data_IF_604961379894
#
_entry.id   IF_604961379894
#
_cell.length_a   1.000
_cell.length_b   1.000
_cell.length_c   1.000
_cell.angle_alpha   90.00
_cell.angle_beta   90.00
_cell.angle_gamma   90.00
#
_symmetry.space_group_name_H-M   'P 1'
#
loop_
_entity.id
_entity.type
_entity.pdbx_description
1 polymer ?
#
# COMPACT_ATOMS: atom_id res chain seq x y z
N UNK A 1 10.57 -6.91 49.64
CA UNK A 1 11.90 -6.73 49.41
C UNK A 1 12.94 -7.11 48.59
N UNK A 2 12.32 -8.53 47.85
CA UNK A 2 12.80 -9.10 46.89
C UNK A 2 13.37 -8.48 45.40
N UNK A 3 11.84 -7.82 45.13
CA UNK A 3 11.75 -7.31 43.86
C UNK A 3 12.64 -5.95 43.69
N UNK A 4 12.17 -5.00 44.57
CA UNK A 4 12.60 -4.18 44.54
C UNK A 4 14.50 -3.73 44.28
N UNK A 5 14.89 -4.44 45.44
CA UNK A 5 16.25 -5.40 45.48
C UNK A 5 17.03 -5.77 44.25
N UNK A 6 16.32 -6.78 43.23
CA UNK A 6 16.83 -7.05 42.22
C UNK A 6 16.63 -6.07 41.25
N UNK A 7 15.81 -5.63 41.28
CA UNK A 7 15.61 -3.94 39.97
C UNK A 7 16.40 -3.24 40.14
N UNK A 8 16.69 -2.98 41.37
CA UNK A 8 17.93 -2.27 42.00
C UNK A 8 19.48 -2.96 41.07
N UNK A 9 19.56 -4.13 41.37
CA UNK A 9 20.77 -4.73 40.87
C UNK A 9 20.67 -4.61 39.29
N UNK A 10 19.57 -4.93 38.65
CA UNK A 10 19.59 -4.84 37.36
C UNK A 10 19.46 -3.72 36.57
N UNK A 11 19.29 -2.35 37.03
CA UNK A 11 19.55 -1.32 36.69
C UNK A 11 20.90 -0.17 37.03
N UNK A 12 21.64 -1.19 38.20
CA UNK A 12 23.04 -0.78 38.39
C UNK A 12 23.67 -2.06 37.17
N UNK A 13 23.30 -2.76 36.84
CA UNK A 13 23.99 -3.36 35.96
C UNK A 13 24.15 -2.81 34.36
N UNK A 14 22.78 -2.26 34.30
CA UNK A 14 22.41 -1.66 32.99
C UNK A 14 23.59 -0.65 32.67
N UNK A 15 23.42 0.42 34.24
CA UNK A 15 24.14 1.41 34.17
C UNK A 15 25.54 1.63 33.64
N UNK A 16 26.45 0.42 34.47
CA UNK A 16 27.93 -0.45 34.08
C UNK A 16 28.17 -0.84 33.02
N UNK A 17 27.18 -1.62 32.15
CA UNK A 17 27.50 -2.14 31.11
C UNK A 17 27.40 -1.21 29.47
N UNK A 18 25.39 -0.27 29.95
CA UNK A 18 25.30 0.54 28.69
C UNK A 18 25.99 1.81 28.59
N UNK A 19 26.77 2.57 29.51
CA UNK A 19 26.77 3.88 30.13
C UNK A 19 28.34 4.05 28.62
N UNK A 20 29.18 3.08 28.88
CA UNK A 20 30.16 2.96 28.54
C UNK A 20 30.21 2.66 27.49
N UNK A 21 29.27 1.79 26.41
CA UNK A 21 29.11 1.37 25.22
C UNK A 21 28.73 2.70 24.29
N UNK A 22 27.38 3.39 25.32
CA UNK A 22 26.86 4.91 24.73
C UNK A 22 28.20 5.72 24.82
N UNK A 23 29.18 5.88 25.54
CA UNK A 23 29.87 7.12 25.57
C UNK A 23 30.84 6.71 24.22
N UNK A 24 31.40 5.53 24.20
CA UNK A 24 32.23 4.87 23.04
C UNK A 24 31.38 5.17 21.67
N UNK A 25 30.30 5.25 21.50
CA UNK A 25 29.19 5.63 20.69
C UNK A 25 29.13 6.98 20.40
N UNK A 26 28.88 7.97 21.02
CA UNK A 26 29.12 9.04 21.17
C UNK A 26 30.55 9.61 20.42
N UNK A 27 31.42 9.35 21.06
CA UNK A 27 32.75 9.27 20.82
C UNK A 27 32.95 9.25 19.11
N UNK A 28 32.57 7.91 18.50
CA UNK A 28 32.90 7.47 17.19
C UNK A 28 32.39 8.07 16.23
N UNK A 29 30.42 8.52 16.68
CA UNK A 29 29.53 9.77 15.86
C UNK A 29 29.80 10.76 16.11
N UNK A 30 30.78 11.62 17.36
CA UNK A 30 30.81 13.27 17.67
C UNK A 30 29.56 13.67 17.91
N UNK A 31 29.00 13.14 18.64
CA UNK A 31 27.34 13.29 19.29
C UNK A 31 27.67 13.23 20.95
N UNK A 32 26.65 14.48 21.36
CA UNK A 32 26.22 14.75 22.37
C UNK A 32 25.04 14.46 23.19
N UNK A 33 25.23 14.45 24.54
CA UNK A 33 23.58 14.17 25.32
C UNK A 33 22.07 15.34 24.48
N UNK A 34 23.27 16.65 23.79
CA UNK A 34 22.15 17.44 23.73
C UNK A 34 21.15 17.02 22.14
N UNK A 35 21.87 16.00 21.24
CA UNK A 35 21.38 15.57 20.45
C UNK A 35 20.26 14.55 20.48
N UNK A 36 20.60 13.76 21.39
CA UNK A 36 19.31 12.78 21.40
C UNK A 36 18.20 13.67 21.71
N UNK A 37 18.35 14.64 22.89
CA UNK A 37 16.73 15.53 23.33
C UNK A 37 16.57 16.09 22.03
N UNK A 38 17.29 16.37 20.97
CA UNK A 38 16.62 17.30 19.80
C UNK A 38 16.41 16.40 18.85
N UNK A 39 16.46 14.97 19.03
CA UNK A 39 16.00 14.03 18.58
C UNK A 39 14.57 13.84 18.46
N UNK A 40 14.19 13.79 19.86
CA UNK A 40 13.03 13.91 20.25
C UNK A 40 11.97 14.76 19.67
N UNK A 41 12.90 15.86 19.86
CA UNK A 41 12.09 17.15 19.12
C UNK A 41 11.76 17.05 17.71
N UNK A 42 12.36 16.93 17.23
CA UNK A 42 12.38 16.41 15.87
C UNK A 42 11.71 15.11 15.20
N UNK A 43 11.62 14.08 15.92
CA UNK A 43 10.81 13.29 16.03
C UNK A 43 9.50 13.13 15.98
N UNK A 44 9.35 14.16 17.35
CA UNK A 44 7.62 14.78 17.21
C UNK A 44 6.72 15.68 16.66
N UNK A 45 8.03 16.62 15.78
CA UNK A 45 7.76 17.01 14.68
C UNK A 45 7.16 16.93 13.86
N UNK A 46 8.18 15.61 13.25
CA UNK A 46 7.79 14.77 12.23
C UNK A 46 6.60 14.05 12.29
N UNK A 47 6.15 13.76 13.11
CA UNK A 47 4.83 12.48 13.23
C UNK A 47 3.96 13.60 13.33
N UNK A 48 3.99 15.02 13.90
CA UNK A 48 2.85 15.88 13.90
C UNK A 48 2.70 16.34 12.54
N UNK A 49 3.66 16.31 11.94
CA UNK A 49 3.70 16.51 10.28
C UNK A 49 3.17 15.97 9.59
N UNK A 50 3.28 14.62 9.91
CA UNK A 50 2.75 13.18 9.02
C UNK A 50 1.53 13.38 9.34
N UNK A 51 0.89 12.87 10.57
CA UNK A 51 -0.90 13.17 10.99
C UNK A 51 -1.49 14.63 10.23
N UNK A 52 -0.75 15.14 9.65
CA UNK A 52 -1.43 16.48 9.07
C UNK A 52 -1.20 16.48 7.29
N UNK A 53 -1.58 15.28 6.94
CA UNK A 53 -2.04 15.45 5.51
C UNK A 53 -3.18 15.77 5.65
N UNK A 54 -3.90 17.09 4.70
CA UNK A 54 -4.57 17.78 5.25
C UNK A 54 -6.24 17.52 4.67
N UNK A 55 -7.29 17.56 5.41
CA UNK A 55 -8.47 17.01 4.82
C UNK A 55 -8.44 17.37 3.85
N UNK A 56 -8.59 18.12 2.86
CA UNK A 56 -8.69 19.07 1.54
C UNK A 56 -7.34 18.40 0.76
N UNK A 57 -6.49 18.02 1.00
CA UNK A 57 -5.39 17.03 0.14
C UNK A 57 -6.52 15.91 0.11
N UNK A 58 -6.80 15.15 1.06
CA UNK A 58 -7.79 13.62 0.92
C UNK A 58 -8.67 14.09 -0.10
N UNK A 59 -9.27 14.74 -0.07
CA UNK A 59 -10.96 15.13 -0.42
C UNK A 59 -10.45 15.29 -2.30
N UNK A 60 -9.66 15.75 -1.98
CA UNK A 60 -8.84 16.25 -3.88
C UNK A 60 -8.32 15.16 -4.41
N UNK A 61 -7.65 14.24 -3.44
CA UNK A 61 -7.35 13.15 -3.96
C UNK A 61 -8.59 11.88 -4.32
N UNK A 62 -9.75 11.95 -3.59
CA UNK A 62 -10.66 10.54 -3.51
C UNK A 62 -11.54 11.68 -4.73
N UNK A 63 -11.65 12.72 -5.21
CA UNK A 63 -12.20 13.22 -6.27
C UNK A 63 -11.71 12.29 -7.53
N UNK A 64 -10.58 12.50 -7.52
CA UNK A 64 -9.65 12.14 -8.72
C UNK A 64 -9.79 11.02 -9.02
N UNK A 65 -9.84 9.84 -7.75
CA UNK A 65 -9.88 8.40 -7.95
C UNK A 65 -11.46 8.33 -8.42
N UNK A 66 -12.46 8.64 -7.75
CA UNK A 66 -14.03 8.61 -8.53
C UNK A 66 -13.96 9.32 -9.78
N UNK A 67 -13.18 10.30 -10.34
CA UNK A 67 -13.26 10.46 -11.81
C UNK A 67 -12.45 9.50 -12.58
N UNK A 68 -11.59 8.83 -12.46
CA UNK A 68 -10.77 7.43 -12.79
C UNK A 68 -11.53 6.52 -13.01
N UNK A 69 -12.51 6.39 -11.87
CA UNK A 69 -13.47 5.16 -11.73
C UNK A 69 -14.65 5.17 -12.35
N UNK A 70 -15.34 6.52 -12.50
CA UNK A 70 -16.31 6.59 -13.67
C UNK A 70 -15.87 6.51 -15.11
N UNK A 71 -14.47 7.10 -15.44
CA UNK A 71 -14.12 7.13 -16.34
C UNK A 71 -13.89 5.79 -16.96
N UNK A 72 -13.60 4.61 -16.06
CA UNK A 72 -13.23 3.57 -16.49
C UNK A 72 -14.89 2.80 -16.76
N UNK A 73 -15.66 3.14 -16.14
CA UNK A 73 -17.09 2.89 -16.13
C UNK A 73 -17.59 3.31 -17.59
N UNK A 74 -17.47 4.36 -17.73
CA UNK A 74 -18.01 4.53 -18.94
C UNK A 74 -17.55 4.12 -19.87
N UNK A 75 -16.20 3.46 -20.23
CA UNK A 75 -15.79 2.92 -21.29
C UNK A 75 -16.02 1.63 -21.30
N UNK A 76 -16.24 0.99 -19.78
CA UNK A 76 -16.79 -0.23 -19.92
C UNK A 76 -18.23 -0.70 -20.16
N UNK A 77 -19.19 0.41 -20.17
CA UNK A 77 -20.34 0.26 -20.42
C UNK A 77 -20.36 0.44 -22.06
N UNK A 78 -19.85 1.84 -22.39
CA UNK A 78 -19.50 2.00 -24.13
C UNK A 78 -19.08 0.73 -24.45
N UNK A 79 -18.28 -0.05 -24.04
CA UNK A 79 -17.91 -1.63 -25.07
C UNK A 79 -18.80 -2.60 -24.75
N UNK A 80 -19.73 -2.95 -23.49
CA UNK A 80 -20.89 -3.68 -23.85
C UNK A 80 -22.13 -3.47 -24.34
N UNK A 81 -21.90 -1.69 -24.60
CA UNK A 81 -23.30 -1.14 -25.20
C UNK A 81 -22.76 -0.87 -26.58
N UNK A 82 -21.53 -1.45 -27.30
CA UNK A 82 -20.95 -1.34 -28.66
C UNK A 82 -21.28 -2.35 -29.68
N UNK A 83 -22.32 -2.74 -29.66
CA UNK A 83 -23.04 -3.69 -31.03
C UNK A 83 -23.00 -5.03 -30.85
N UNK A 84 -23.61 -5.85 -30.25
CA UNK A 84 -23.83 -6.83 -30.78
C UNK A 84 -25.28 -7.45 -30.90
N UNK A 85 -26.06 -6.66 -31.72
CA UNK A 85 -26.94 -7.21 -32.38
C UNK A 85 -26.94 -8.85 -32.32
N UNK A 86 -28.52 -8.88 -31.72
CA UNK A 86 -28.73 -10.56 -31.54
C UNK A 86 -28.92 -10.88 -33.15
N UNK A 87 -28.29 -11.44 -33.82
CA UNK A 87 -28.42 -12.04 -34.84
C UNK A 87 -28.93 -13.72 -35.10
N UNK A 88 -30.41 -13.62 -34.75
CA UNK A 88 -31.05 -15.39 -34.53
C UNK A 88 -30.87 -16.08 -36.22
N UNK A 89 -30.49 -16.64 -35.93
CA UNK A 89 -30.74 -17.94 -37.35
C UNK A 89 -31.99 -18.62 -37.60
N UNK A 90 -32.43 -18.88 -38.63
CA UNK A 90 -33.58 -20.08 -38.19
C UNK A 90 -33.52 -21.16 -38.17
N UNK A 91 -32.20 -21.62 -37.68
CA UNK A 91 -31.22 -22.61 -37.10
C UNK A 91 -31.74 -22.67 -35.59
N UNK A 92 -31.53 -21.43 -35.05
CA UNK A 92 -31.76 -20.77 -33.62
C UNK A 92 -33.02 -21.22 -32.46
N UNK A 93 -34.17 -21.89 -33.54
CA UNK A 93 -35.79 -21.79 -33.37
C UNK A 93 -36.10 -23.05 -33.70
N UNK A 94 -36.90 -23.43 -32.59
CA UNK A 94 -37.78 -24.99 -32.86
C UNK A 94 -39.24 -24.64 -33.05
N UNK A 95 -39.94 -25.27 -33.91
CA UNK A 95 -41.24 -25.13 -34.36
C UNK A 95 -41.78 -25.13 -33.29
N UNK A 96 -41.91 -25.70 -32.42
CA UNK A 96 -42.52 -25.81 -31.10
C UNK A 96 -42.13 -25.43 -29.98
N UNK A 97 -41.05 -25.02 -29.59
CA UNK A 97 -40.64 -24.44 -28.33
C UNK A 97 -39.83 -23.34 -28.81
N UNK A 98 -39.80 -22.38 -29.66
CA UNK A 98 -39.13 -21.08 -30.08
C UNK A 98 -37.35 -21.10 -29.70
N UNK A 99 -37.01 -19.95 -29.60
CA UNK A 99 -35.55 -19.94 -29.39
C UNK A 99 -35.05 -20.80 -28.77
N UNK A 100 -34.38 -21.49 -29.04
CA UNK A 100 -32.63 -22.78 -28.70
C UNK A 100 -32.41 -22.00 -27.15
N UNK A 101 -32.75 -23.51 -26.02
CA UNK A 101 -32.05 -23.03 -24.88
C UNK A 101 -30.81 -22.40 -24.11
N UNK A 102 -29.74 -22.82 -24.86
CA UNK A 102 -28.37 -22.36 -25.07
C UNK A 102 -28.14 -21.09 -25.55
N UNK A 103 -29.11 -20.26 -26.41
CA UNK A 103 -29.10 -19.21 -27.00
C UNK A 103 -29.85 -17.95 -26.45
N UNK A 104 -31.08 -18.92 -25.49
CA UNK A 104 -31.35 -17.87 -24.78
C UNK A 104 -30.67 -17.54 -23.37
N UNK A 105 -30.20 -18.19 -23.13
CA UNK A 105 -28.95 -18.76 -21.67
C UNK A 105 -27.86 -17.15 -22.60
N UNK A 106 -27.22 -17.66 -23.60
CA UNK A 106 -26.43 -16.48 -24.12
C UNK A 106 -26.88 -15.11 -23.89
N UNK A 107 -28.19 -14.76 -24.35
CA UNK A 107 -28.47 -13.70 -24.84
C UNK A 107 -29.08 -12.90 -23.16
N UNK A 108 -29.31 -13.78 -22.23
CA UNK A 108 -29.60 -13.64 -20.38
C UNK A 108 -28.37 -13.10 -19.93
N UNK A 109 -27.16 -13.74 -20.34
CA UNK A 109 -25.75 -13.58 -20.00
C UNK A 109 -25.27 -12.23 -20.31
N UNK A 110 -25.37 -11.95 -21.48
CA UNK A 110 -25.18 -10.32 -22.26
C UNK A 110 -25.91 -9.05 -21.60
N UNK A 111 -26.97 -9.83 -21.68
CA UNK A 111 -28.32 -8.40 -20.41
C UNK A 111 -27.83 -8.08 -19.69
N UNK A 112 -27.54 -9.32 -18.28
CA UNK A 112 -27.31 -8.90 -17.12
C UNK A 112 -25.66 -8.84 -16.88
N UNK A 113 -24.88 -8.64 -18.33
CA UNK A 113 -23.16 -8.24 -18.01
C UNK A 113 -23.79 -6.33 -18.39
N UNK A 114 -24.41 -6.15 -19.32
CA UNK A 114 -24.80 -4.51 -19.59
C UNK A 114 -25.96 -4.20 -18.76
N UNK A 115 -27.01 -5.12 -17.92
CA UNK A 115 -27.27 -4.03 -16.51
C UNK A 115 -26.37 -4.00 -15.39
N UNK A 116 -25.49 -4.76 -15.42
CA UNK A 116 -24.51 -5.18 -14.34
C UNK A 116 -23.30 -3.70 -15.00
N UNK A 117 -22.51 -3.46 -15.70
CA UNK A 117 -22.30 -2.25 -16.38
C UNK A 117 -22.76 -1.10 -16.44
N UNK A 118 -24.41 -0.80 -16.35
CA UNK A 118 -24.85 0.60 -16.05
C UNK A 118 -24.91 0.66 -14.79
N UNK A 119 -25.67 -0.41 -13.84
CA UNK A 119 -25.58 -0.15 -12.46
C UNK A 119 -24.30 0.54 -11.73
N UNK A 120 -23.24 0.25 -12.40
CA UNK A 120 -21.90 0.44 -12.08
C UNK A 120 -21.49 2.07 -12.55
N UNK A 121 -21.57 2.18 -13.67
CA UNK A 121 -21.70 3.34 -14.17
C UNK A 121 -22.50 4.75 -13.44
N UNK A 122 -23.88 4.16 -13.20
CA UNK A 122 -24.95 4.96 -12.25
C UNK A 122 -24.22 5.37 -11.03
N UNK A 123 -23.45 4.14 -10.24
CA UNK A 123 -23.32 4.20 -9.50
C UNK A 123 -22.14 5.35 -9.16
N UNK A 124 -20.79 5.26 -9.51
CA UNK A 124 -19.68 6.01 -10.10
C UNK A 124 -20.08 7.06 -10.03
N UNK A 125 -21.22 7.64 -11.55
CA UNK A 125 -21.46 8.89 -11.45
C UNK A 125 -22.30 9.42 -10.14
N UNK A 126 -23.05 9.17 -9.37
CA UNK A 126 -23.41 9.34 -8.06
C UNK A 126 -22.36 9.82 -7.04
N UNK A 127 -21.46 8.36 -6.92
CA UNK A 127 -20.36 9.11 -6.33
C UNK A 127 -19.02 10.33 -6.78
N UNK A 128 -19.59 10.69 -7.62
CA UNK A 128 -18.43 11.81 -8.24
C UNK A 128 -19.41 13.26 -7.99
N UNK A 129 -20.38 13.39 -8.29
CA UNK A 129 -22.01 14.10 -7.71
C UNK A 129 -22.19 14.72 -6.59
N UNK A 130 -22.13 13.40 -5.73
CA UNK A 130 -21.75 13.72 -3.77
C UNK A 130 -20.70 14.60 -3.92
N UNK A 131 -19.43 13.73 -4.42
CA UNK A 131 -18.09 14.70 -4.18
C UNK A 131 -17.95 16.27 -4.71
N UNK A 132 -18.70 16.41 -5.99
CA UNK A 132 -18.64 17.89 -6.40
C UNK A 132 -19.67 18.45 -5.34
N UNK A 133 -20.72 18.18 -4.94
CA UNK A 133 -21.62 18.61 -3.88
C UNK A 133 -21.30 19.07 -2.78
N UNK A 134 -20.24 18.23 -1.75
CA UNK A 134 -19.50 17.98 -1.25
C UNK A 134 -18.34 19.44 -1.21
N UNK A 135 -17.72 19.17 -2.27
CA UNK A 135 -16.63 20.05 -2.22
C UNK A 135 -17.00 21.85 -2.77
N UNK A 136 -17.85 21.53 -3.24
CA UNK A 136 -18.51 22.89 -3.81
C UNK A 136 -18.53 23.14 -5.24
N UNK A 137 -17.38 21.98 -6.27
CA UNK A 137 -17.09 22.27 -7.27
C UNK A 137 -18.28 22.28 -8.66
N UNK A 138 -18.07 23.62 -9.10
CA UNK A 138 -19.45 23.81 -10.07
C UNK A 138 -19.23 23.32 -11.40
N UNK A 139 -17.97 23.42 -11.65
CA UNK A 139 -17.50 22.57 -13.26
C UNK A 139 -16.44 21.47 -12.61
N UNK A 140 -16.79 20.02 -13.20
CA UNK A 140 -15.97 18.85 -13.13
C UNK A 140 -14.95 19.02 -13.72
N UNK A 141 -14.02 18.14 -12.88
CA UNK A 141 -12.21 18.52 -13.70
C UNK A 141 -12.12 17.95 -14.56
N UNK A 142 -11.66 18.23 -14.87
CA UNK A 142 -10.86 17.79 -16.52
C UNK A 142 -8.94 17.78 -16.40
N UNK A 143 -8.82 16.55 -17.37
CA UNK A 143 -7.11 16.09 -17.15
C UNK A 143 -6.00 16.78 -17.48
N UNK A 144 -6.69 18.22 -18.14
CA UNK A 144 -5.74 19.34 -18.54
C UNK A 144 -5.59 20.09 -17.21
N UNK A 145 -6.39 20.08 -16.13
CA UNK A 145 -6.41 21.34 -15.08
C UNK A 145 -5.14 20.65 -14.29
N UNK A 146 -4.64 21.52 -13.69
CA UNK A 146 -3.69 21.73 -12.74
C UNK A 146 -3.87 21.05 -11.59
N UNK A 147 -5.10 21.34 -11.27
CA UNK A 147 -5.77 20.80 -9.75
C UNK A 147 -5.58 19.16 -9.69
N UNK A 148 -6.52 18.77 -10.97
CA UNK A 148 -6.35 17.53 -11.19
C UNK A 148 -4.90 16.65 -11.18
N UNK A 149 -4.24 17.45 -12.25
CA UNK A 149 -3.16 16.68 -12.18
C UNK A 149 -1.84 16.77 -10.76
N UNK A 150 -1.84 17.72 -10.10
CA UNK A 150 -1.45 17.93 -8.59
C UNK A 150 -1.97 16.60 -7.86
N UNK A 151 -3.26 17.10 -7.80
CA UNK A 151 -4.43 15.45 -7.23
C UNK A 151 -3.88 14.17 -7.71
N UNK A 152 -3.87 14.24 -8.48
CA UNK A 152 -3.59 12.41 -9.42
C UNK A 152 -1.90 12.10 -8.80
N UNK A 153 -0.78 13.17 -8.66
CA UNK A 153 0.21 12.95 -8.41
C UNK A 153 0.42 12.76 -6.89
N UNK A 154 0.05 13.36 -6.19
CA UNK A 154 -0.52 12.99 -4.93
C UNK A 154 -1.21 11.40 -4.60
N UNK A 155 -2.43 11.32 -5.05
CA UNK A 155 -2.83 9.77 -5.11
C UNK A 155 -1.15 8.94 -5.69
N UNK A 156 -0.85 8.86 -6.88
CA UNK A 156 0.01 8.09 -6.91
C UNK A 156 1.31 8.03 -5.95
N UNK A 157 1.79 9.20 -5.48
CA UNK A 157 2.98 8.97 -4.39
C UNK A 157 2.25 8.41 -3.30
N UNK A 158 0.83 8.63 -3.11
CA UNK A 158 0.54 8.11 -1.64
C UNK A 158 0.53 6.89 -1.65
N UNK A 159 -0.29 6.29 -2.57
CA UNK A 159 0.03 4.68 -3.55
C UNK A 159 0.90 3.93 -3.53
N UNK A 160 2.31 4.99 -3.81
CA UNK A 160 3.39 4.36 -4.01
C UNK A 160 4.18 3.81 -2.25
N UNK A 161 4.18 5.07 -1.47
CA UNK A 161 4.38 5.32 0.27
C UNK A 161 3.42 3.67 0.65
N UNK A 162 2.19 3.58 0.33
CA UNK A 162 1.03 2.41 0.80
C UNK A 162 2.15 0.98 0.40
N UNK A 163 2.48 1.31 -0.56
CA UNK A 163 3.47 -0.15 -1.04
C UNK A 163 4.51 -0.54 -0.34
N UNK A 164 5.80 0.76 -0.26
CA UNK A 164 6.74 0.82 0.57
C UNK A 164 6.46 0.20 1.69
N UNK A 165 5.49 1.33 2.92
CA UNK A 165 5.16 0.61 4.13
C UNK A 165 5.24 -0.98 3.97
N UNK A 166 3.71 -1.31 3.33
CA UNK A 166 3.54 -2.72 3.55
C UNK A 166 4.87 -3.26 2.85
N UNK A 167 5.21 -2.96 1.88
CA UNK A 167 6.85 -4.57 1.73
C UNK A 167 7.82 -3.68 2.99
N UNK A 168 7.91 -2.76 3.77
CA UNK A 168 9.08 -3.22 4.61
C UNK A 168 8.16 -3.74 5.62
N UNK A 169 6.85 -3.87 5.82
CA UNK A 169 6.04 -4.49 7.24
C UNK A 169 6.28 -5.59 6.93
N UNK A 170 6.37 -6.03 5.81
CA UNK A 170 6.55 -7.97 5.70
C UNK A 170 8.16 -8.09 5.98
N UNK A 171 8.76 -7.36 5.22
CA UNK A 171 10.46 -7.62 5.40
C UNK A 171 10.84 -7.40 7.46
N UNK A 172 10.21 -6.61 7.75
CA UNK A 172 10.36 -6.44 9.29
C UNK A 172 9.96 -7.86 9.85
N UNK A 173 8.56 -7.72 9.86
CA UNK A 173 7.87 -9.23 9.75
C UNK A 173 9.12 -10.90 9.83
N UNK A 174 9.61 -10.75 8.72
CA UNK A 174 10.42 -11.81 8.21
C UNK A 174 11.85 -11.57 9.17
N UNK A 175 12.19 -10.57 9.51
CA UNK A 175 13.39 -10.40 10.33
C UNK A 175 13.25 -11.32 11.72
N UNK A 176 11.78 -10.86 12.10
CA UNK A 176 11.67 -10.77 13.36
C UNK A 176 11.12 -12.84 13.50
N UNK A 177 10.92 -13.35 12.53
CA UNK A 177 10.77 -14.51 12.41
C UNK A 177 11.79 -15.51 12.33
N UNK A 178 12.67 -14.74 11.32
CA UNK A 178 14.34 -15.80 11.54
C UNK A 178 14.95 -15.35 12.68
N UNK A 179 14.88 -14.55 13.34
CA UNK A 179 15.76 -14.22 14.83
C UNK A 179 14.86 -15.48 15.78
N UNK A 180 13.40 -16.01 15.53
CA UNK A 180 12.66 -16.77 16.44
C UNK A 180 13.01 -18.16 16.00
N UNK A 181 13.61 -18.51 14.47
CA UNK A 181 13.99 -20.23 14.18
C UNK A 181 15.52 -20.28 14.94
N UNK A 182 15.65 -18.85 15.01
CA UNK A 182 17.79 -19.21 15.44
C UNK A 182 17.50 -18.68 17.12
N UNK A 183 16.18 -19.32 17.70
CA UNK A 183 16.34 -19.73 19.28
C UNK A 183 16.82 -21.10 19.35
N UNK A 184 17.24 -21.22 20.51
CA UNK A 184 17.70 -22.41 20.93
C UNK A 184 15.90 -22.85 21.97
N UNK A 185 15.61 -24.30 22.24
CA UNK A 185 14.97 -25.03 22.93
C UNK A 185 13.15 -24.96 22.37
N UNK A 186 13.13 -24.88 20.89
CA UNK A 186 11.99 -24.95 20.34
C UNK A 186 11.74 -25.91 20.00
N UNK A 187 10.55 -26.24 20.47
CA UNK A 187 9.95 -27.39 20.17
C UNK A 187 9.80 -27.93 18.53
N UNK A 188 9.93 -28.90 17.93
CA UNK A 188 9.90 -29.51 16.70
C UNK A 188 8.37 -29.14 16.03
N UNK A 189 7.20 -29.36 16.88
CA UNK A 189 6.69 -28.43 16.23
C UNK A 189 6.17 -27.04 16.18
N UNK A 190 6.59 -26.03 17.31
CA UNK A 190 7.10 -24.75 16.33
C UNK A 190 7.89 -24.57 15.55
N UNK A 191 9.08 -25.23 15.43
CA UNK A 191 10.09 -25.23 14.23
C UNK A 191 9.27 -25.08 12.84
N UNK A 192 8.35 -26.11 13.21
CA UNK A 192 7.48 -26.52 11.47
C UNK A 192 6.78 -25.21 11.30
N UNK A 193 6.21 -24.50 12.37
CA UNK A 193 5.19 -23.25 12.05
C UNK A 193 5.87 -22.03 11.28
N UNK A 194 7.42 -21.97 12.31
CA UNK A 194 8.42 -20.81 11.80
C UNK A 194 8.38 -20.97 10.46
N UNK A 195 9.19 -22.25 9.85
CA UNK A 195 9.18 -22.79 8.56
C UNK A 195 8.53 -21.92 7.47
N UNK A 196 6.67 -22.34 7.94
CA UNK A 196 5.79 -22.02 6.99
C UNK A 196 5.54 -20.75 7.29
N UNK A 197 5.84 -20.14 7.75
CA UNK A 197 5.55 -18.72 8.32
C UNK A 197 6.53 -17.89 7.73
N UNK A 198 7.40 -18.60 7.45
CA UNK A 198 8.53 -18.12 6.77
C UNK A 198 8.44 -17.83 5.27
N UNK A 199 8.55 -18.86 4.66
CA UNK A 199 7.50 -19.18 3.62
C UNK A 199 6.44 -18.64 2.94
N UNK A 200 5.70 -18.92 3.80
CA UNK A 200 4.60 -17.38 3.47
C UNK A 200 5.31 -15.94 3.48
N UNK A 201 6.30 -15.51 4.50
CA UNK A 201 6.17 -14.32 4.30
C UNK A 201 6.83 -13.53 2.91
N UNK A 202 8.29 -14.82 2.84
CA UNK A 202 8.78 -14.68 1.53
C UNK A 202 7.97 -14.82 0.27
N UNK A 203 7.00 -15.35 0.09
CA UNK A 203 6.06 -15.24 -0.89
C UNK A 203 5.18 -14.13 -1.10
N UNK A 204 4.73 -13.70 0.11
CA UNK A 204 4.16 -12.04 -0.16
C UNK A 204 5.15 -10.75 -0.38
N UNK A 205 6.34 -11.20 0.64
CA UNK A 205 7.11 -10.46 -0.02
C UNK A 205 7.50 -9.87 -1.55
N UNK A 206 7.51 -11.29 -1.91
CA UNK A 206 7.55 -11.18 -3.63
C UNK A 206 6.40 -10.41 -4.66
N UNK A 207 5.24 -10.87 -3.90
CA UNK A 207 4.19 -10.23 -4.65
C UNK A 207 4.17 -8.45 -3.69
N UNK A 208 4.40 -8.47 -2.68
CA UNK A 208 4.73 -6.92 -2.66
C UNK A 208 5.90 -6.07 -3.72
N UNK A 209 7.16 -6.98 -3.85
CA UNK A 209 7.84 -6.14 -4.35
C UNK A 209 7.66 -6.19 -5.89
N UNK A 210 6.78 -6.63 -6.17
CA UNK A 210 6.26 -6.67 -7.74
C UNK A 210 4.91 -5.65 -7.79
N UNK A 211 4.32 -5.28 -6.49
CA UNK A 211 3.72 -4.20 -7.02
C UNK A 211 4.57 -2.26 -7.18
N UNK A 212 5.32 -2.75 -6.13
CA UNK A 212 6.46 -1.83 -5.99
C UNK A 212 7.53 -1.55 -7.07
N UNK A 213 7.70 -2.47 -7.55
CA UNK A 213 8.66 -2.78 -9.12
C UNK A 213 7.95 -2.14 -9.86
N UNK A 214 6.42 -2.32 -10.11
CA UNK A 214 5.31 -1.47 -11.38
C UNK A 214 5.10 -0.09 -11.11
N UNK A 215 5.38 0.50 -9.85
CA UNK A 215 5.12 1.94 -9.33
C UNK A 215 6.43 2.77 -9.33
N UNK A 216 7.81 2.23 -8.79
CA UNK A 216 8.69 2.52 -8.71
C UNK A 216 9.29 3.37 -9.97
N UNK A 217 8.90 3.22 -11.26
CA UNK A 217 9.61 3.78 -12.75
C UNK A 217 8.61 5.20 -12.45
N UNK A 218 7.14 4.73 -11.91
CA UNK A 218 6.10 5.87 -12.53
C UNK A 218 6.20 7.25 -11.51
N UNK A 219 7.45 7.11 -10.29
CA UNK A 219 7.26 7.74 -9.63
C UNK A 219 8.25 9.29 -9.99
N UNK A 220 7.89 10.49 -9.47
CA UNK A 220 9.02 11.60 -9.59
C UNK A 220 9.71 12.02 -8.47
N UNK A 221 11.13 12.26 -8.86
CA UNK A 221 11.82 11.33 -10.00
C UNK A 221 11.45 9.46 -9.61
N UNK A 222 11.75 8.88 -10.66
CA UNK A 222 11.79 7.78 -11.20
C UNK A 222 12.51 6.65 -9.89
N UNK A 223 12.63 5.61 -9.17
CA UNK A 223 12.88 5.19 -8.30
C UNK A 223 13.30 3.64 -8.87
N UNK A 224 14.44 3.12 -8.56
CA UNK A 224 15.12 2.07 -8.88
C UNK A 224 14.40 0.72 -8.41
N UNK A 225 14.20 -0.60 -9.36
CA UNK A 225 13.26 -1.51 -9.18
C UNK A 225 14.47 -2.25 -7.97
N UNK A 226 13.87 -3.15 -7.12
CA UNK A 226 14.57 -3.70 -6.19
C UNK A 226 14.39 -5.52 -6.65
N UNK A 227 15.44 -6.38 -6.61
CA UNK A 227 15.07 -7.78 -6.57
C UNK A 227 14.76 -8.44 -5.45
N UNK A 228 14.02 -9.77 -5.28
CA UNK A 228 14.09 -10.36 -3.71
C UNK A 228 15.50 -10.75 -3.24
N UNK A 229 16.63 -10.82 -4.14
CA UNK A 229 17.53 -11.69 -3.30
C UNK A 229 18.37 -10.15 -2.52
N UNK A 230 18.42 -8.69 -3.47
CA UNK A 230 18.25 -7.62 -2.35
C UNK A 230 17.86 -7.65 -0.72
N UNK A 231 16.57 -7.71 -0.94
CA UNK A 231 15.54 -7.60 -0.03
C UNK A 231 15.79 -8.61 0.99
N UNK A 232 15.79 -10.24 0.76
CA UNK A 232 15.97 -11.60 1.51
C UNK A 232 17.34 -11.14 2.26
N UNK A 233 18.47 -10.73 1.80
CA UNK A 233 19.70 -10.47 2.00
C UNK A 233 20.44 -9.47 3.60
N UNK A 234 18.76 -8.79 3.38
CA UNK A 234 18.93 -7.74 4.42
C UNK A 234 19.29 -8.27 5.97
N UNK A 235 19.70 -8.58 6.92
CA UNK A 235 20.04 -8.94 8.19
C UNK A 235 19.81 -7.91 9.16
N UNK A 236 20.00 -6.77 8.57
CA UNK A 236 19.44 -5.07 9.87
C UNK A 236 18.02 -4.46 9.12
N UNK A 237 17.61 -4.16 10.18
CA UNK A 237 16.54 -3.08 9.50
C UNK A 237 16.64 -1.72 8.92
N UNK A 238 18.26 -1.50 9.45
CA UNK A 238 19.11 -0.28 8.71
C UNK A 238 19.46 -0.41 7.25
N UNK A 239 19.50 -1.33 6.85
CA UNK A 239 19.63 -1.54 5.62
C UNK A 239 18.56 -1.96 4.67
N UNK A 240 17.09 -1.48 5.20
CA UNK A 240 16.01 -1.18 4.45
C UNK A 240 16.48 0.25 4.06
N UNK A 241 16.84 0.38 2.95
CA UNK A 241 16.97 2.12 2.84
C UNK A 241 15.54 2.17 2.02
N UNK A 242 15.04 1.93 1.43
CA UNK A 242 13.48 1.68 1.63
C UNK A 242 12.65 3.04 2.08
N UNK A 243 12.92 3.02 3.15
CA UNK A 243 12.31 3.83 4.30
C UNK A 243 12.89 5.39 4.32
N UNK A 244 13.83 5.35 3.75
CA UNK A 244 14.62 6.80 3.44
C UNK A 244 13.24 7.48 2.57
N UNK A 245 13.37 6.82 2.14
CA UNK A 245 12.48 7.98 0.54
C UNK A 245 11.00 7.15 0.31
N UNK A 246 10.31 7.11 1.40
CA UNK A 246 9.00 6.36 1.83
C UNK A 246 8.15 7.30 1.76
N UNK A 247 8.17 8.39 2.63
CA UNK A 247 7.30 9.69 3.52
C UNK A 247 7.67 10.63 3.38
N UNK A 248 8.94 11.44 3.18
CA UNK A 248 9.27 12.56 2.50
C UNK A 248 10.84 13.06 2.63
N UNK A 249 11.61 12.03 2.07
CA UNK A 249 12.86 12.20 1.71
C UNK A 249 13.88 12.43 3.22
N UNK A 250 13.58 11.43 3.86
CA UNK A 250 14.29 12.03 5.19
C UNK A 250 15.67 12.27 5.44
N UNK A 251 16.53 11.94 4.35
CA UNK A 251 18.34 12.28 4.23
C UNK A 251 18.22 13.11 2.75
N UNK A 252 17.64 13.72 2.86
CA UNK A 252 17.92 15.34 1.53
C UNK A 252 18.58 16.17 2.21
N UNK A 253 19.80 16.01 3.34
CA UNK A 253 20.38 16.89 3.98
C UNK A 253 21.17 16.76 3.74
#
# INVERSE_FOLDING_TARGET
GKFIYNNYKQALHIINELSPAVQEFKVQLRLTDADFEKWNAEELEYLQTLATETEDDIEKMTYVEALESLAHAEVTYGGVTSVQFLSYTPTDFTPTQGLHKSVQAVARAQEAERSAAYRRLVLEMNAVDDLERRMGITERWTREQDEYKHALNSLMNRRFIHVVEHLEGLVVKRLFELAKANLAGTGYKLRQHISNAIARRSAAIRAALDKYNALAPLQNPPRPTLEYHEVASYAWLGEFDLLKHSRRDLLSK
#
